data_IF_008624608697
#
_entry.id   IF_008624608697
#
_cell.length_a   1.000
_cell.length_b   1.000
_cell.length_c   1.000
_cell.angle_alpha   90.00
_cell.angle_beta   90.00
_cell.angle_gamma   90.00
#
_symmetry.space_group_name_H-M   'P 1'
#
loop_
_entity.id
_entity.type
_entity.pdbx_description
1 polymer ?
#
# COMPACT_ATOMS: atom_id res chain seq x y z
N UNK A 1 -2.33 -11.50 -9.25
CA UNK A 1 -2.38 -10.22 -10.36
C UNK A 1 -2.69 -10.93 -11.31
N UNK A 2 -3.74 -10.98 -12.25
CA UNK A 2 -4.22 -11.98 -13.48
C UNK A 2 -2.96 -11.28 -14.51
N UNK A 3 -2.25 -12.43 -15.31
CA UNK A 3 -1.05 -11.78 -16.71
C UNK A 3 -1.97 -11.44 -17.88
N UNK A 4 -3.21 -11.30 -17.18
CA UNK A 4 -3.58 -11.14 -18.92
C UNK A 4 -3.25 -9.96 -19.43
N UNK A 5 -2.84 -9.86 -20.61
CA UNK A 5 -2.25 -9.17 -21.58
C UNK A 5 -3.86 -8.16 -22.22
N UNK A 6 -3.98 -6.99 -21.54
CA UNK A 6 -5.21 -6.11 -22.25
C UNK A 6 -4.80 -5.40 -23.20
N UNK A 7 -5.29 -5.44 -24.13
CA UNK A 7 -5.35 -4.33 -25.46
C UNK A 7 -5.68 -3.61 -25.03
N UNK A 8 -4.56 -2.40 -25.67
CA UNK A 8 -5.08 -0.64 -25.36
C UNK A 8 -6.08 -0.50 -25.67
N UNK A 9 -6.17 -0.90 -27.01
CA UNK A 9 -7.55 -0.18 -27.36
C UNK A 9 -9.01 0.01 -26.59
N UNK A 10 -9.11 -1.25 -26.32
CA UNK A 10 -10.16 -1.90 -25.34
C UNK A 10 -10.52 -0.37 -24.40
N UNK A 11 -8.82 -0.29 -23.71
CA UNK A 11 -8.49 1.00 -22.44
C UNK A 11 -9.16 1.99 -22.98
N UNK A 12 -8.29 2.37 -24.02
CA UNK A 12 -8.58 4.43 -24.43
C UNK A 12 -9.99 3.96 -25.23
N UNK A 13 -10.83 3.24 -25.04
CA UNK A 13 -11.74 3.78 -26.27
C UNK A 13 -13.34 3.35 -25.58
N UNK A 14 -12.98 3.40 -24.22
CA UNK A 14 -14.28 2.90 -23.12
C UNK A 14 -15.47 1.89 -23.86
N UNK A 15 -14.60 0.83 -24.35
CA UNK A 15 -15.44 -0.76 -24.83
C UNK A 15 -16.60 -0.93 -23.90
N UNK A 16 -17.83 -1.39 -23.96
CA UNK A 16 -18.85 -1.56 -23.29
C UNK A 16 -18.15 -2.97 -22.34
N UNK A 17 -17.64 -3.76 -23.31
CA UNK A 17 -16.87 -5.17 -22.42
C UNK A 17 -15.61 -4.57 -22.05
N UNK A 18 -14.88 -3.71 -21.46
CA UNK A 18 -13.84 -3.48 -21.36
C UNK A 18 -13.23 -3.58 -19.81
N UNK A 19 -12.43 -3.78 -19.48
CA UNK A 19 -11.94 -4.19 -18.06
C UNK A 19 -12.57 -2.74 -17.14
N UNK A 20 -12.81 -2.83 -15.42
CA UNK A 20 -13.17 -1.63 -15.17
C UNK A 20 -11.54 -0.56 -14.99
N UNK A 21 -11.87 0.88 -15.38
CA UNK A 21 -10.63 1.14 -16.12
C UNK A 21 -10.74 2.84 -15.19
N UNK A 22 -9.78 3.38 -14.56
CA UNK A 22 -9.63 5.04 -14.16
C UNK A 22 -8.81 5.74 -14.99
N UNK A 23 -8.97 6.79 -15.95
CA UNK A 23 -8.37 7.24 -16.75
C UNK A 23 -8.33 8.69 -15.58
N UNK A 24 -6.68 8.94 -15.78
CA UNK A 24 -6.21 10.13 -14.87
C UNK A 24 -5.65 10.91 -15.75
N UNK A 25 -6.08 12.58 -16.27
CA UNK A 25 -4.94 13.37 -17.14
C UNK A 25 -4.73 14.44 -15.92
N UNK A 26 -2.84 14.32 -16.07
CA UNK A 26 -1.98 14.97 -15.19
C UNK A 26 -1.21 16.24 -16.05
N UNK A 27 -1.05 17.35 -15.65
CA UNK A 27 0.44 17.92 -15.96
C UNK A 27 1.48 17.37 -15.74
N UNK A 28 2.75 17.64 -16.69
CA UNK A 28 3.70 16.67 -16.39
C UNK A 28 4.59 17.23 -14.90
N UNK A 29 3.79 18.16 -14.33
CA UNK A 29 4.27 18.75 -12.86
C UNK A 29 3.79 17.78 -11.88
N UNK A 30 2.07 17.69 -12.25
CA UNK A 30 1.34 17.33 -10.78
C UNK A 30 2.17 15.68 -11.35
N UNK A 31 2.28 14.82 -12.31
CA UNK A 31 2.64 13.74 -12.03
C UNK A 31 4.23 13.23 -11.67
N UNK A 32 4.95 14.67 -11.42
CA UNK A 32 6.38 13.92 -10.44
C UNK A 32 6.15 14.66 -9.41
N UNK A 33 4.96 15.52 -8.65
CA UNK A 33 4.89 15.47 -7.02
C UNK A 33 3.97 14.44 -7.02
N UNK A 34 3.18 13.68 -7.80
CA UNK A 34 2.34 12.70 -7.17
C UNK A 34 3.13 11.38 -7.31
N UNK A 35 4.21 11.07 -8.11
CA UNK A 35 5.50 9.70 -7.74
C UNK A 35 6.24 10.00 -6.49
N UNK A 36 6.64 11.23 -6.60
CA UNK A 36 7.25 11.75 -5.49
C UNK A 36 6.35 11.21 -4.15
N UNK A 37 5.47 12.03 -3.73
CA UNK A 37 4.70 11.39 -2.78
C UNK A 37 3.97 10.02 -2.22
N UNK A 38 3.61 9.35 -3.35
CA UNK A 38 3.53 7.75 -4.00
C UNK A 38 4.69 6.62 -2.97
N UNK A 39 5.74 6.79 -3.71
CA UNK A 39 7.63 6.61 -3.01
C UNK A 39 7.26 6.93 -1.46
N UNK A 40 6.86 8.07 -0.69
CA UNK A 40 6.88 8.77 0.62
C UNK A 40 6.28 7.99 1.54
N UNK A 41 4.78 7.55 0.32
CA UNK A 41 3.94 6.50 1.44
C UNK A 41 4.05 5.04 1.45
N UNK A 42 4.99 4.52 0.04
CA UNK A 42 5.37 3.59 0.34
C UNK A 42 6.72 2.97 0.97
N UNK A 43 7.64 3.85 0.99
CA UNK A 43 8.61 3.76 1.70
C UNK A 43 8.13 3.88 3.28
N UNK A 44 7.46 4.65 3.26
CA UNK A 44 6.86 4.41 5.37
C UNK A 44 6.02 3.23 5.44
N UNK A 45 6.73 1.94 5.08
CA UNK A 45 5.82 1.05 4.59
C UNK A 45 5.58 0.84 6.45
N UNK A 46 4.23 -0.06 6.05
CA UNK A 46 3.79 -1.10 7.29
C UNK A 46 4.62 -2.02 8.06
N UNK A 47 5.14 -1.30 9.42
CA UNK A 47 6.24 -1.76 10.07
C UNK A 47 6.11 -3.40 10.26
N UNK A 48 7.34 -4.06 10.07
CA UNK A 48 7.14 -5.18 10.04
C UNK A 48 7.18 -5.87 11.36
N UNK A 49 5.64 -6.93 11.92
CA UNK A 49 5.63 -7.22 13.05
C UNK A 49 6.89 -7.99 13.57
N UNK A 50 7.14 -7.70 14.87
CA UNK A 50 8.49 -8.09 15.19
C UNK A 50 8.37 -9.51 15.58
N UNK A 51 7.40 -10.63 15.62
CA UNK A 51 6.91 -11.95 15.68
C UNK A 51 7.39 -13.21 14.75
N UNK A 52 6.29 -12.14 13.39
CA UNK A 52 6.45 -12.66 12.00
C UNK A 52 6.88 -12.13 10.60
N UNK A 53 7.44 -11.17 11.24
CA UNK A 53 7.57 -9.86 10.08
C UNK A 53 6.55 -9.73 8.36
N UNK A 54 5.47 -9.97 9.32
CA UNK A 54 4.34 -10.09 8.46
C UNK A 54 3.97 -8.21 8.30
N UNK A 55 3.12 -7.43 7.75
CA UNK A 55 2.92 -6.07 7.95
C UNK A 55 2.50 -5.98 8.96
N UNK A 56 2.36 -4.87 9.93
CA UNK A 56 1.31 -4.09 11.13
C UNK A 56 0.86 -2.89 10.67
N UNK A 57 -1.07 -3.42 10.60
CA UNK A 57 -1.93 -2.42 10.57
C UNK A 57 -2.23 -1.50 11.58
N UNK A 58 -2.41 -0.33 10.97
CA UNK A 58 -3.33 0.66 11.82
C UNK A 58 -3.71 0.60 12.90
N UNK A 59 -4.83 -0.62 13.06
CA UNK A 59 -5.87 -1.12 14.09
C UNK A 59 -5.30 -2.05 14.60
N UNK A 60 -3.86 -2.37 14.36
CA UNK A 60 -3.27 -3.62 14.81
C UNK A 60 -3.04 -4.80 14.42
N UNK A 61 -2.22 -5.72 14.76
CA UNK A 61 -1.99 -7.08 13.68
C UNK A 61 -2.75 -8.50 14.56
N UNK A 62 -3.17 -9.36 14.04
CA UNK A 62 -3.42 -10.26 15.01
C UNK A 62 -2.03 -11.14 14.18
N UNK A 63 -1.49 -11.51 15.05
CA UNK A 63 0.14 -12.55 14.63
C UNK A 63 -0.40 -13.95 14.94
N UNK A 64 0.10 -14.70 14.18
CA UNK A 64 -0.13 -16.10 14.08
C UNK A 64 0.71 -16.40 15.15
N UNK A 65 2.11 -16.45 15.64
CA UNK A 65 2.77 -16.37 16.42
C UNK A 65 2.27 -15.84 18.26
N UNK A 66 1.46 -15.44 18.22
CA UNK A 66 0.44 -15.19 19.48
C UNK A 66 -1.03 -16.24 19.52
N UNK A 67 -0.52 -16.83 18.52
CA UNK A 67 -2.79 -17.33 18.24
C UNK A 67 -3.64 -15.98 18.16
N UNK A 68 -3.45 -14.76 17.82
CA UNK A 68 -3.73 -13.32 17.80
C UNK A 68 -4.13 -13.10 19.00
N UNK A 69 -3.01 -13.02 20.38
CA UNK A 69 -3.26 -12.22 20.85
C UNK A 69 -2.90 -10.93 20.75
N UNK A 70 -3.91 -10.16 21.19
CA UNK A 70 -3.88 -8.45 21.39
C UNK A 70 -3.45 -7.98 22.60
N UNK A 71 -1.61 -7.80 22.62
CA UNK A 71 -1.04 -6.59 23.72
C UNK A 71 -1.57 -5.36 22.77
N UNK A 72 -2.63 -4.55 23.21
CA UNK A 72 -2.47 -3.25 22.85
C UNK A 72 -1.27 -2.65 23.34
N UNK A 73 -0.71 -1.75 22.59
CA UNK A 73 0.68 -0.87 22.81
C UNK A 73 1.82 -1.47 22.32
N UNK A 74 2.42 -2.31 21.64
CA UNK A 74 3.82 -2.20 21.73
C UNK A 74 4.33 -1.33 20.47
N UNK A 75 3.99 -0.64 20.24
CA UNK A 75 4.48 0.42 19.11
C UNK A 75 5.20 1.51 19.59
N UNK A 76 6.08 1.47 19.88
CA UNK A 76 7.18 2.42 19.94
C UNK A 76 7.69 3.69 21.63
N UNK A 77 8.03 3.24 22.44
CA UNK A 77 8.37 4.44 22.99
C UNK A 77 10.13 3.73 23.39
N UNK A 78 11.21 3.84 23.30
CA UNK A 78 12.40 3.57 23.69
C UNK A 78 13.70 4.13 23.24
N UNK A 79 13.50 5.69 22.50
CA UNK A 79 14.64 6.27 21.81
C UNK A 79 13.81 7.58 22.32
N UNK A 80 14.10 7.97 23.67
CA UNK A 80 14.74 9.27 24.01
C UNK A 80 15.15 9.28 25.82
N UNK A 81 15.93 9.77 26.08
CA UNK A 81 16.94 10.27 27.60
C UNK A 81 17.07 8.92 28.37
N UNK A 82 18.48 9.01 28.66
CA UNK A 82 19.59 8.95 29.41
C UNK A 82 20.88 8.63 28.63
#
# INVERSE_FOLDING_TARGET
VSETEFDASVVLDDAEDGPDAVRVFLTPESARQFATRSNRVIAAGRPPCPLCDEPLDPEGHICVRTNGYRRGALAGSDDDDT
#
